data_IF_954612780594
#
_entry.id   IF_954612780594
#
_cell.length_a   1.000
_cell.length_b   1.000
_cell.length_c   1.000
_cell.angle_alpha   90.00
_cell.angle_beta   90.00
_cell.angle_gamma   90.00
#
_symmetry.space_group_name_H-M   'P 1'
#
loop_
_entity.id
_entity.type
_entity.pdbx_description
1 polymer ?
#
# COMPACT_ATOMS: atom_id res chain seq x y z
N UNK A 1 -36.28 -59.86 -8.41
CA UNK A 1 -36.22 -61.19 -9.21
C UNK A 1 -35.39 -61.08 -10.90
N UNK A 2 -34.28 -61.45 -10.80
CA UNK A 2 -33.18 -62.52 -10.75
C UNK A 2 -31.76 -61.66 -11.41
N UNK A 3 -30.82 -61.84 -10.80
CA UNK A 3 -29.71 -62.50 -10.34
C UNK A 3 -29.24 -62.91 -11.32
N UNK A 4 -27.48 -62.80 -11.38
CA UNK A 4 -26.57 -63.74 -11.94
C UNK A 4 -25.61 -62.55 -13.21
N UNK A 5 -24.61 -63.01 -13.13
CA UNK A 5 -23.42 -64.21 -12.28
C UNK A 5 -21.64 -63.41 -12.64
N UNK A 6 -21.13 -63.35 -12.15
CA UNK A 6 -19.42 -63.32 -12.05
C UNK A 6 -19.48 -64.42 -12.69
N UNK A 7 -17.79 -64.34 -13.05
CA UNK A 7 -16.56 -64.85 -12.70
C UNK A 7 -15.33 -64.47 -13.29
N UNK A 8 -14.47 -64.65 -12.44
CA UNK A 8 -12.86 -65.02 -12.63
C UNK A 8 -12.17 -65.16 -13.54
N UNK A 9 -10.96 -65.01 -13.37
CA UNK A 9 -9.97 -65.30 -12.99
C UNK A 9 -8.49 -64.60 -13.52
N UNK A 10 -7.28 -64.62 -12.36
CA UNK A 10 -5.80 -64.66 -12.36
C UNK A 10 -5.09 -64.34 -14.32
N UNK A 11 -3.92 -63.97 -14.03
CA UNK A 11 -2.82 -64.33 -13.46
C UNK A 11 -1.51 -62.69 -13.54
N UNK A 12 -1.10 -62.56 -12.47
CA UNK A 12 0.18 -63.32 -12.00
C UNK A 12 1.77 -62.83 -13.05
N UNK A 13 2.73 -61.50 -12.45
CA UNK A 13 4.01 -61.85 -12.45
C UNK A 13 4.65 -60.72 -11.96
N UNK A 14 5.59 -61.15 -11.11
CA UNK A 14 6.45 -60.33 -9.70
C UNK A 14 7.79 -60.13 -10.36
N UNK A 15 8.51 -59.06 -10.19
CA UNK A 15 10.26 -58.74 -10.15
C UNK A 15 9.94 -57.81 -11.24
N UNK A 16 10.64 -56.26 -10.94
CA UNK A 16 12.10 -56.23 -10.90
C UNK A 16 12.09 -54.57 -10.30
N UNK A 17 12.47 -54.50 -9.08
CA UNK A 17 13.09 -52.47 -8.81
C UNK A 17 14.42 -52.79 -10.29
N UNK A 18 14.18 -51.60 -10.28
CA UNK A 18 15.43 -50.58 -9.88
C UNK A 18 15.51 -49.54 -8.67
N UNK A 19 16.26 -49.44 -7.92
CA UNK A 19 17.22 -48.24 -6.88
C UNK A 19 17.60 -47.31 -7.89
N UNK A 20 16.72 -46.34 -7.77
CA UNK A 20 18.03 -44.56 -8.18
C UNK A 20 17.31 -43.84 -6.56
N UNK A 21 18.66 -43.27 -5.88
CA UNK A 21 18.76 -42.84 -5.38
C UNK A 21 18.75 -41.26 -6.05
N UNK A 22 17.68 -40.16 -5.64
CA UNK A 22 17.36 -39.18 -6.09
C UNK A 22 17.15 -38.09 -5.17
N UNK A 23 18.01 -37.72 -4.09
CA UNK A 23 17.80 -36.25 -3.43
C UNK A 23 16.99 -35.00 -4.42
N UNK A 24 16.14 -34.78 -4.21
CA UNK A 24 15.21 -33.33 -4.49
C UNK A 24 13.80 -32.89 -3.61
N UNK A 25 14.05 -33.27 -2.12
CA UNK A 25 13.38 -31.94 -1.69
C UNK A 25 13.31 -30.59 -2.46
N UNK A 26 12.23 -29.80 -3.06
CA UNK A 26 12.32 -28.64 -2.90
C UNK A 26 11.34 -27.90 -3.95
N UNK A 27 10.97 -28.75 -5.22
CA UNK A 27 10.18 -27.89 -6.32
C UNK A 27 8.74 -28.19 -6.08
N UNK A 28 7.89 -28.24 -5.18
CA UNK A 28 6.22 -28.20 -4.72
C UNK A 28 6.07 -26.96 -3.66
N UNK A 29 7.03 -26.14 -3.57
CA UNK A 29 6.44 -24.55 -2.77
C UNK A 29 6.64 -23.45 -3.70
N UNK A 30 7.05 -23.80 -4.62
CA UNK A 30 6.99 -22.56 -5.70
C UNK A 30 5.33 -22.21 -6.31
N UNK A 31 4.24 -22.55 -6.11
CA UNK A 31 2.98 -22.67 -6.79
C UNK A 31 1.83 -21.70 -6.25
N UNK A 32 2.51 -20.89 -4.93
CA UNK A 32 1.50 -19.90 -4.66
C UNK A 32 2.69 -18.78 -4.37
N UNK A 33 3.36 -18.12 -5.60
CA UNK A 33 3.45 -16.71 -5.64
C UNK A 33 2.60 -16.53 -6.46
N UNK A 34 1.74 -15.82 -6.41
CA UNK A 34 0.55 -15.62 -6.85
C UNK A 34 1.10 -13.81 -8.13
N UNK A 35 0.14 -15.07 -9.01
CA UNK A 35 -0.04 -13.94 -10.87
C UNK A 35 0.04 -12.61 -10.18
N UNK A 36 0.13 -11.73 -9.47
CA UNK A 36 -0.69 -10.05 -9.31
C UNK A 36 0.26 -9.58 -10.04
N UNK A 37 1.91 -9.93 -10.42
CA UNK A 37 2.41 -8.59 -11.16
C UNK A 37 2.32 -8.74 -12.93
N UNK A 38 1.37 -8.72 -13.62
CA UNK A 38 1.35 -9.03 -14.88
C UNK A 38 0.65 -8.14 -15.58
N UNK A 39 0.43 -6.28 -14.81
CA UNK A 39 0.31 -5.62 -15.84
C UNK A 39 1.68 -4.57 -15.89
N UNK A 40 1.91 -4.18 -16.78
CA UNK A 40 3.37 -3.15 -17.01
C UNK A 40 3.02 -1.85 -15.83
N UNK A 41 3.82 -1.58 -15.15
CA UNK A 41 3.52 -0.49 -14.13
C UNK A 41 3.55 0.89 -15.00
N UNK A 42 4.16 0.37 -16.15
CA UNK A 42 4.99 1.54 -17.17
C UNK A 42 3.61 1.76 -18.46
N UNK A 43 3.65 2.93 -18.89
CA UNK A 43 2.81 3.33 -20.28
C UNK A 43 4.24 3.78 -21.30
N UNK A 44 4.70 2.49 -22.20
CA UNK A 44 5.62 3.04 -23.01
C UNK A 44 4.96 3.79 -24.58
N UNK A 45 4.94 5.22 -24.60
CA UNK A 45 5.09 5.80 -25.71
C UNK A 45 3.34 6.13 -25.77
N UNK A 46 3.02 6.84 -24.68
CA UNK A 46 1.74 7.66 -24.51
C UNK A 46 1.41 8.25 -25.58
N UNK A 47 0.38 7.82 -26.41
CA UNK A 47 -0.08 9.05 -27.47
C UNK A 47 -0.94 10.13 -26.68
N UNK A 48 -0.51 11.36 -26.35
CA UNK A 48 -0.69 12.31 -25.87
C UNK A 48 -2.13 12.92 -26.45
N UNK A 49 -1.89 13.08 -27.60
CA UNK A 49 -3.82 13.49 -28.97
C UNK A 49 -4.38 12.96 -27.86
N UNK A 50 -4.74 11.07 -28.30
CA UNK A 50 -5.94 10.06 -27.75
C UNK A 50 -5.94 10.69 -26.43
N UNK A 51 -5.27 10.69 -25.60
CA UNK A 51 -5.17 10.77 -23.99
C UNK A 51 -6.09 12.02 -23.62
N UNK A 52 -5.69 13.07 -24.62
CA UNK A 52 -6.27 14.16 -24.71
C UNK A 52 -8.04 14.36 -25.06
N UNK A 53 -7.75 13.39 -26.17
CA UNK A 53 -9.24 12.89 -26.77
C UNK A 53 -10.35 12.47 -26.08
N UNK A 54 -9.55 11.29 -25.15
CA UNK A 54 -10.27 10.95 -23.81
C UNK A 54 -10.87 11.19 -22.90
N UNK A 55 -10.13 12.44 -22.70
CA UNK A 55 -10.02 13.53 -21.23
C UNK A 55 -10.86 14.14 -21.91
N UNK A 56 -11.58 15.01 -23.35
CA UNK A 56 -12.66 15.25 -23.34
C UNK A 56 -14.08 14.49 -23.51
N UNK A 57 -13.53 13.64 -23.73
CA UNK A 57 -14.85 12.67 -23.96
C UNK A 57 -15.26 12.36 -22.78
N UNK A 58 -14.85 12.17 -21.48
CA UNK A 58 -15.13 12.20 -19.96
C UNK A 58 -15.41 13.29 -20.02
N UNK A 59 -15.20 14.82 -19.93
CA UNK A 59 -15.48 15.88 -19.58
C UNK A 59 -16.94 16.29 -20.26
N UNK A 60 -16.97 15.88 -21.43
CA UNK A 60 -18.68 16.02 -21.93
C UNK A 60 -19.49 15.10 -22.00
N UNK A 61 -19.09 13.58 -21.47
CA UNK A 61 -20.29 12.63 -20.49
C UNK A 61 -20.56 12.76 -19.35
N UNK A 62 -19.59 13.88 -18.59
CA UNK A 62 -19.61 14.53 -17.29
C UNK A 62 -21.06 15.64 -17.29
N UNK A 63 -20.75 16.50 -18.01
CA UNK A 63 -21.67 17.13 -18.83
C UNK A 63 -23.13 17.18 -19.00
N UNK A 64 -22.88 15.90 -20.01
CA UNK A 64 -24.78 14.89 -20.38
C UNK A 64 -25.09 14.78 -18.82
N UNK A 65 -24.74 13.85 -18.33
CA UNK A 65 -25.11 13.47 -17.09
C UNK A 65 -25.28 14.26 -16.21
N UNK A 66 -24.60 15.56 -15.94
CA UNK A 66 -24.83 16.55 -15.08
C UNK A 66 -26.57 17.18 -15.33
N UNK A 67 -26.63 17.09 -16.82
CA UNK A 67 -28.10 17.23 -17.19
C UNK A 67 -29.35 16.77 -17.05
N UNK A 68 -28.73 15.34 -17.10
CA UNK A 68 -30.13 14.31 -17.03
C UNK A 68 -30.23 14.07 -15.39
N UNK A 69 -29.49 14.78 -14.50
CA UNK A 69 -29.40 14.54 -13.23
C UNK A 69 -29.55 13.00 -12.49
N UNK A 70 -28.43 12.59 -13.24
CA UNK A 70 -27.53 11.59 -13.21
C UNK A 70 -26.12 11.49 -12.32
N UNK A 71 -26.13 12.27 -10.83
CA UNK A 71 -24.89 13.39 -10.66
C UNK A 71 -23.62 12.34 -10.73
N UNK A 72 -24.25 10.79 -9.86
CA UNK A 72 -23.43 9.35 -9.65
C UNK A 72 -22.61 9.30 -10.81
N UNK A 73 -23.04 9.06 -12.23
CA UNK A 73 -22.43 9.20 -13.38
C UNK A 73 -21.38 10.31 -13.88
N UNK A 74 -22.33 11.62 -13.29
CA UNK A 74 -20.85 12.95 -13.85
C UNK A 74 -19.77 13.07 -13.13
N UNK A 75 -20.16 12.35 -11.38
CA UNK A 75 -18.96 12.46 -10.81
C UNK A 75 -17.80 11.36 -10.95
N UNK A 76 -18.54 10.20 -11.56
CA UNK A 76 -17.59 9.27 -12.23
C UNK A 76 -17.03 9.42 -12.92
N UNK A 77 -17.01 10.16 -14.64
CA UNK A 77 -16.90 10.40 -15.69
C UNK A 77 -15.47 12.14 -15.23
N UNK A 78 -16.31 12.86 -14.03
CA UNK A 78 -15.25 13.65 -13.95
C UNK A 78 -14.38 13.37 -13.13
N UNK A 79 -13.95 12.43 -12.20
CA UNK A 79 -12.98 11.73 -12.04
C UNK A 79 -11.69 11.12 -12.93
N UNK A 80 -12.52 10.15 -13.95
CA UNK A 80 -12.09 9.71 -15.15
C UNK A 80 -11.03 10.71 -15.58
N UNK A 81 -11.59 11.79 -16.00
CA UNK A 81 -11.21 13.27 -16.85
C UNK A 81 -9.92 13.48 -16.01
N UNK A 82 -10.12 13.83 -14.59
CA UNK A 82 -8.90 13.85 -13.87
C UNK A 82 -8.03 13.15 -13.77
N UNK A 83 -8.24 11.47 -14.07
CA UNK A 83 -7.15 11.00 -13.40
C UNK A 83 -6.19 10.57 -14.75
N UNK A 84 -7.06 11.00 -16.32
CA UNK A 84 -6.41 11.11 -17.78
C UNK A 84 -5.82 12.30 -17.49
N UNK A 85 -6.13 13.51 -17.07
CA UNK A 85 -5.27 14.98 -17.19
C UNK A 85 -3.83 14.29 -16.14
N UNK A 86 -3.88 13.79 -15.01
CA UNK A 86 -3.03 13.91 -14.02
C UNK A 86 -2.13 12.76 -15.23
N UNK A 87 -2.54 11.34 -15.84
CA UNK A 87 -1.39 10.31 -16.97
C UNK A 87 -0.60 11.49 -17.67
N UNK A 88 -1.56 12.19 -18.54
CA UNK A 88 -1.35 13.62 -19.47
C UNK A 88 0.08 14.08 -18.96
N UNK A 89 -0.10 14.57 -17.53
CA UNK A 89 0.94 15.54 -16.81
C UNK A 89 2.13 14.53 -16.54
N UNK A 90 2.43 13.69 -16.09
CA UNK A 90 3.25 13.03 -15.71
C UNK A 90 4.15 12.32 -17.22
N UNK A 91 3.27 11.94 -18.07
CA UNK A 91 3.75 11.34 -19.41
C UNK A 91 4.33 12.95 -20.14
N UNK A 92 4.01 14.00 -19.75
CA UNK A 92 4.88 15.30 -20.04
C UNK A 92 5.95 15.41 -19.68
N UNK A 93 5.67 15.21 -18.25
CA UNK A 93 7.16 15.51 -17.59
C UNK A 93 8.21 14.46 -17.36
N UNK A 94 7.57 13.37 -17.42
CA UNK A 94 8.67 12.30 -17.79
C UNK A 94 9.77 12.43 -19.14
N UNK A 95 11.15 12.53 -19.01
CA UNK A 95 12.53 12.52 -19.90
C UNK A 95 12.23 11.30 -20.77
N UNK A 96 11.60 10.14 -19.97
CA UNK A 96 11.70 9.09 -20.39
C UNK A 96 10.71 8.63 -21.50
N UNK A 97 11.14 7.68 -21.94
CA UNK A 97 9.73 6.87 -23.37
C UNK A 97 9.10 6.21 -22.22
N UNK A 98 9.33 5.67 -21.19
CA UNK A 98 8.31 5.38 -20.14
C UNK A 98 7.78 6.14 -18.83
N UNK A 99 6.63 6.57 -18.76
CA UNK A 99 5.83 6.93 -17.56
C UNK A 99 4.68 5.99 -16.88
N UNK A 100 4.68 6.25 -15.67
CA UNK A 100 3.86 5.48 -14.82
C UNK A 100 2.62 5.34 -15.56
N UNK A 101 1.92 4.39 -15.52
CA UNK A 101 0.41 4.40 -15.79
C UNK A 101 -0.55 4.40 -14.86
N UNK A 102 -1.17 5.19 -14.72
CA UNK A 102 -2.60 5.70 -14.02
C UNK A 102 -3.93 4.95 -13.94
N UNK A 103 -4.36 4.22 -15.52
CA UNK A 103 -5.39 4.05 -16.19
C UNK A 103 -5.26 2.42 -16.65
N UNK A 104 -6.23 1.97 -16.47
CA UNK A 104 -6.84 0.64 -16.17
C UNK A 104 -6.01 0.20 -15.09
N UNK A 105 -5.51 0.47 -13.98
CA UNK A 105 -4.96 -0.46 -12.69
C UNK A 105 -5.18 -1.34 -12.03
N UNK A 106 -4.62 -2.70 -12.01
CA UNK A 106 -5.81 -3.39 -10.47
C UNK A 106 -5.87 -2.71 -9.14
N UNK A 107 -6.32 -3.22 -8.32
CA UNK A 107 -6.54 -2.90 -6.86
C UNK A 107 -5.37 -2.71 -6.11
N UNK A 108 -4.43 -3.47 -6.61
CA UNK A 108 -3.39 -3.97 -6.16
C UNK A 108 -2.12 -2.73 -6.53
N UNK A 109 -2.39 -2.86 -8.17
CA UNK A 109 -1.49 -1.82 -9.06
C UNK A 109 -1.50 -0.33 -8.60
N UNK A 110 -2.99 -0.06 -8.08
CA UNK A 110 -3.51 1.54 -7.27
C UNK A 110 -2.68 1.69 -6.66
N UNK A 111 -2.87 0.45 -5.37
CA UNK A 111 -2.02 0.53 -3.94
C UNK A 111 -0.46 0.29 -4.42
N UNK A 112 -0.09 -0.04 -4.59
CA UNK A 112 1.34 0.10 -5.32
C UNK A 112 2.05 1.39 -5.73
N UNK A 113 0.97 1.49 -6.65
CA UNK A 113 1.54 3.44 -7.18
C UNK A 113 1.27 4.63 -6.25
N UNK A 114 0.23 4.41 -5.82
CA UNK A 114 0.08 5.64 -4.61
C UNK A 114 1.07 5.68 -3.57
N UNK A 115 1.33 4.36 -3.13
CA UNK A 115 2.35 3.94 -1.94
C UNK A 115 3.84 4.57 -2.42
N UNK A 116 4.42 4.18 -3.72
CA UNK A 116 5.80 4.23 -3.83
C UNK A 116 6.28 5.39 -4.60
N UNK A 117 4.95 5.88 -5.62
CA UNK A 117 5.42 7.13 -6.78
C UNK A 117 4.48 7.66 -7.05
N UNK A 118 3.65 7.98 -6.16
CA UNK A 118 2.58 9.49 -6.56
C UNK A 118 3.20 10.55 -5.17
N UNK A 119 3.12 11.90 -5.64
CA UNK A 119 2.78 12.50 -4.14
C UNK A 119 1.39 12.55 -3.91
N UNK A 120 1.02 13.39 -2.37
CA UNK A 120 0.10 13.13 -1.58
C UNK A 120 -1.37 13.66 -2.18
N UNK A 121 -1.40 14.98 -3.28
CA UNK A 121 -2.57 15.17 -3.87
C UNK A 121 -2.71 14.44 -5.38
N UNK A 122 -1.73 13.45 -5.68
CA UNK A 122 -1.90 12.49 -7.18
C UNK A 122 -2.12 11.63 -6.02
N UNK A 123 -2.21 10.78 -5.37
CA UNK A 123 -2.38 9.71 -4.51
C UNK A 123 -3.70 9.67 -4.19
N UNK A 124 -4.60 10.93 -3.89
CA UNK A 124 -5.80 10.78 -3.81
C UNK A 124 -6.79 11.37 -4.59
N UNK A 125 -6.06 11.83 -5.85
CA UNK A 125 -6.69 11.85 -7.54
C UNK A 125 -6.86 10.59 -7.81
N UNK A 126 -5.89 9.53 -7.86
CA UNK A 126 -6.35 8.26 -8.16
C UNK A 126 -7.27 7.08 -7.23
N UNK A 127 -6.93 7.61 -5.99
CA UNK A 127 -7.37 7.11 -5.30
C UNK A 127 -9.67 7.58 -5.52
N UNK A 128 -9.69 8.38 -5.68
CA UNK A 128 -11.17 9.08 -5.74
C UNK A 128 -11.61 8.15 -7.03
N UNK A 129 -10.29 8.22 -8.20
CA UNK A 129 -10.82 7.93 -9.48
C UNK A 129 -11.13 6.11 -9.66
N UNK A 130 -10.48 5.14 -8.70
CA UNK A 130 -10.57 4.43 -8.39
C UNK A 130 -11.53 3.71 -7.26
N UNK A 131 -12.04 4.64 -6.54
CA UNK A 131 -13.23 4.81 -5.27
C UNK A 131 -12.37 3.57 -4.43
N UNK A 132 -10.77 3.70 -4.32
CA UNK A 132 -10.22 3.48 -2.98
C UNK A 132 -9.60 4.40 -2.12
N UNK A 133 -9.17 3.15 -1.34
CA UNK A 133 -8.74 4.44 0.41
C UNK A 133 -7.37 4.10 0.09
N UNK A 134 -6.88 5.20 0.26
CA UNK A 134 -5.40 5.68 0.35
C UNK A 134 -4.47 4.81 1.54
N UNK A 135 -3.42 3.91 1.88
CA UNK A 135 -3.12 3.21 2.87
C UNK A 135 -1.74 4.72 3.30
N UNK A 136 -1.94 5.38 3.93
CA UNK A 136 -1.62 6.39 4.39
C UNK A 136 -0.11 6.14 5.27
N UNK A 137 -0.33 4.96 6.07
CA UNK A 137 0.91 4.04 6.93
C UNK A 137 1.81 3.51 5.75
N UNK A 138 1.04 3.09 5.15
CA UNK A 138 1.90 2.44 3.64
C UNK A 138 2.86 3.71 2.70
N UNK A 139 1.87 4.34 2.24
CA UNK A 139 2.77 5.78 2.30
C UNK A 139 4.06 6.23 2.40
N UNK A 140 3.40 6.70 3.92
CA UNK A 140 4.54 7.30 4.59
C UNK A 140 5.59 6.89 4.75
N UNK A 141 5.29 5.27 5.09
CA UNK A 141 6.19 4.64 5.53
C UNK A 141 7.66 4.49 3.91
N UNK A 142 6.72 4.41 2.85
CA UNK A 142 7.95 3.98 1.89
C UNK A 142 8.16 5.33 1.60
N UNK A 143 7.63 6.35 0.93
CA UNK A 143 8.06 7.55 1.07
C UNK A 143 8.64 8.63 1.80
N UNK A 144 8.69 8.54 2.89
CA UNK A 144 9.32 9.37 3.80
C UNK A 144 10.17 8.38 4.88
N UNK A 145 9.61 7.30 5.27
CA UNK A 145 10.43 6.64 6.12
C UNK A 145 11.58 5.89 5.47
N UNK A 146 11.43 5.20 4.70
CA UNK A 146 12.04 4.35 3.16
C UNK A 146 13.05 5.72 2.41
N UNK A 147 12.24 6.37 1.48
CA UNK A 147 13.07 7.08 0.42
C UNK A 147 13.65 8.99 0.84
N UNK A 148 12.95 9.30 2.43
CA UNK A 148 13.37 10.33 2.80
C UNK A 148 13.02 11.30 2.12
N UNK A 149 11.85 11.22 1.53
CA UNK A 149 10.82 12.56 0.81
C UNK A 149 10.22 13.26 2.02
N UNK A 150 11.38 14.39 2.46
CA UNK A 150 10.80 15.23 3.40
C UNK A 150 9.59 16.10 3.01
N UNK A 151 9.38 16.35 1.52
CA UNK A 151 8.20 17.22 0.94
C UNK A 151 6.90 16.64 0.90
N UNK A 152 6.97 15.09 0.82
CA UNK A 152 5.90 14.21 0.91
C UNK A 152 5.65 14.33 2.37
N UNK A 153 5.88 14.25 3.24
CA UNK A 153 5.87 14.66 4.87
C UNK A 153 4.59 15.96 4.52
N UNK A 154 5.43 16.97 4.75
CA UNK A 154 4.94 18.50 4.25
C UNK A 154 3.22 18.27 4.02
N UNK A 155 3.57 17.82 2.53
CA UNK A 155 1.96 17.81 1.71
C UNK A 155 1.29 17.74 2.55
N UNK A 156 1.32 15.93 2.81
CA UNK A 156 0.37 15.55 3.70
C UNK A 156 -0.18 16.31 4.94
N UNK A 157 0.60 16.49 5.76
CA UNK A 157 0.60 17.29 6.86
C UNK A 157 -0.61 18.48 6.60
N UNK A 158 -0.54 19.28 5.26
CA UNK A 158 -1.62 20.36 4.83
C UNK A 158 -2.23 19.69 4.25
N UNK A 159 -2.56 18.32 3.84
CA UNK A 159 -3.89 17.95 4.24
C UNK A 159 -4.87 17.09 4.80
N UNK A 160 -3.70 16.18 5.80
CA UNK A 160 -4.48 15.56 7.04
C UNK A 160 -3.86 15.52 8.23
N UNK A 161 -4.23 15.69 9.63
CA UNK A 161 -3.28 15.19 10.58
C UNK A 161 -2.68 13.95 10.43
N UNK A 162 -1.84 13.97 11.37
CA UNK A 162 -1.09 12.59 11.32
C UNK A 162 -1.97 11.73 12.76
N UNK A 163 -2.93 10.98 12.17
CA UNK A 163 -2.73 10.02 13.49
C UNK A 163 -2.23 9.21 14.12
N UNK A 164 -2.37 8.79 15.37
CA UNK A 164 -1.43 7.89 16.26
C UNK A 164 -1.51 6.80 15.53
N UNK A 165 -2.42 5.90 15.30
CA UNK A 165 -2.92 4.73 14.30
C UNK A 165 -1.84 4.60 13.30
N UNK A 166 -1.90 5.53 12.38
CA UNK A 166 -0.69 6.03 11.53
C UNK A 166 0.38 5.13 11.59
N UNK A 167 1.20 5.87 12.58
CA UNK A 167 2.51 6.18 13.32
C UNK A 167 2.72 4.68 13.58
N UNK A 168 1.57 3.76 15.03
CA UNK A 168 1.96 3.04 15.06
C UNK A 168 2.07 1.92 14.19
N UNK A 169 1.61 1.92 12.80
CA UNK A 169 1.65 0.97 11.81
C UNK A 169 2.78 1.14 10.91
N UNK A 170 3.43 2.92 11.10
CA UNK A 170 4.26 2.84 10.67
C UNK A 170 5.82 2.34 11.19
N UNK A 171 5.88 2.06 12.91
CA UNK A 171 6.44 2.00 13.36
C UNK A 171 6.57 0.19 13.51
N UNK A 172 5.08 -0.70 13.41
CA UNK A 172 5.24 -1.53 12.98
C UNK A 172 6.03 -2.03 11.86
N UNK A 173 5.55 -1.39 10.37
CA UNK A 173 6.44 -1.49 9.21
C UNK A 173 7.70 -1.57 9.24
N UNK A 174 8.44 -0.77 10.12
CA UNK A 174 9.69 -0.54 10.53
C UNK A 174 10.79 -1.69 10.74
N UNK A 175 9.55 -2.35 12.21
CA UNK A 175 10.21 -3.34 12.58
C UNK A 175 9.82 -4.67 12.34
N UNK A 176 9.03 -4.85 10.95
CA UNK A 176 9.04 -5.70 10.56
C UNK A 176 9.92 -5.79 9.55
N UNK A 177 10.28 -4.96 8.75
CA UNK A 177 11.87 -4.45 7.57
C UNK A 177 13.04 -4.67 8.66
N UNK A 178 13.05 -4.47 9.44
CA UNK A 178 14.72 -3.94 10.10
C UNK A 178 14.83 -2.65 10.49
N UNK A 179 14.51 -2.53 11.65
CA UNK A 179 15.19 -1.13 12.92
C UNK A 179 16.26 -0.71 12.46
N UNK A 180 16.23 0.58 11.14
CA UNK A 180 17.31 0.99 11.19
C UNK A 180 17.50 2.36 11.57
N UNK A 181 19.00 3.01 12.37
CA UNK A 181 19.20 4.27 12.93
C UNK A 181 18.26 5.18 11.82
N UNK A 182 18.55 5.78 10.81
CA UNK A 182 17.75 6.74 10.10
C UNK A 182 15.97 6.15 9.93
N UNK A 183 15.47 5.28 10.13
CA UNK A 183 14.38 5.26 10.58
C UNK A 183 14.08 5.73 11.67
N UNK A 184 14.63 4.96 12.44
CA UNK A 184 14.34 5.63 14.10
C UNK A 184 14.15 7.47 13.67
N UNK A 185 15.30 8.03 13.31
CA UNK A 185 16.02 9.31 13.51
C UNK A 185 14.26 10.21 13.08
N UNK A 186 13.69 9.46 11.72
CA UNK A 186 12.45 10.36 11.10
C UNK A 186 11.33 9.74 11.74
N UNK A 187 11.24 8.53 12.38
CA UNK A 187 10.02 8.38 13.25
C UNK A 187 10.48 9.14 14.36
N UNK A 188 11.44 9.78 15.11
CA UNK A 188 11.36 10.75 16.00
C UNK A 188 10.66 12.16 15.62
N UNK A 189 10.87 12.00 14.30
CA UNK A 189 10.29 13.58 13.73
C UNK A 189 8.82 13.39 13.58
N UNK A 190 8.30 12.18 13.21
CA UNK A 190 6.65 12.00 12.85
C UNK A 190 6.21 12.18 14.84
N UNK A 191 6.86 11.45 15.62
CA UNK A 191 6.13 11.64 17.03
C UNK A 191 6.18 13.18 17.50
N UNK A 192 6.83 14.61 16.43
CA UNK A 192 6.40 15.65 17.31
C UNK A 192 5.41 16.40 16.83
N UNK A 193 4.74 15.36 15.43
CA UNK A 193 3.44 16.05 15.33
C UNK A 193 2.15 15.47 15.90
N UNK A 194 2.63 14.24 16.98
CA UNK A 194 1.47 13.80 17.77
C UNK A 194 1.19 14.52 18.72
N UNK A 195 0.23 14.77 19.33
CA UNK A 195 -0.70 15.29 20.75
C UNK A 195 -0.13 14.23 21.95
N UNK A 196 -0.53 12.97 21.37
CA UNK A 196 -0.59 11.94 22.15
C UNK A 196 0.67 11.69 22.75
N UNK A 197 0.93 12.06 24.13
CA UNK A 197 1.73 11.36 25.21
C UNK A 197 2.36 10.09 25.46
N UNK A 198 1.19 8.80 25.18
CA UNK A 198 1.67 7.76 25.68
C UNK A 198 1.93 6.95 24.83
N UNK A 199 1.45 7.69 23.31
CA UNK A 199 1.68 7.00 22.18
C UNK A 199 3.24 7.49 22.06
N UNK A 200 3.40 8.44 22.20
CA UNK A 200 4.82 9.32 21.73
C UNK A 200 5.90 8.34 22.86
N UNK A 201 5.77 8.00 24.06
CA UNK A 201 6.23 7.51 25.08
C UNK A 201 6.55 5.76 24.86
N UNK A 202 5.25 5.49 23.96
CA UNK A 202 5.40 3.87 23.76
C UNK A 202 6.54 3.45 22.51
N UNK A 203 6.27 4.46 21.60
CA UNK A 203 7.36 4.34 20.87
C UNK A 203 8.27 4.69 20.29
N UNK A 204 8.72 5.77 21.49
CA UNK A 204 9.84 5.86 21.78
C UNK A 204 10.96 4.87 22.42
N UNK A 205 9.81 4.94 23.41
CA UNK A 205 10.61 3.09 24.36
C UNK A 205 11.00 2.03 23.46
N UNK A 206 9.69 1.70 22.71
CA UNK A 206 10.21 0.73 21.61
C UNK A 206 11.54 0.87 21.06
N UNK A 207 11.19 1.93 20.27
CA UNK A 207 12.49 2.22 19.14
C UNK A 207 14.04 2.98 19.76
N UNK A 208 14.00 2.91 21.17
CA UNK A 208 15.04 3.44 21.96
C UNK A 208 15.45 4.88 21.91
N UNK A 209 14.97 5.64 21.77
CA UNK A 209 14.22 6.99 21.37
C UNK A 209 14.63 7.76 22.32
N UNK A 210 15.92 8.09 23.42
CA UNK A 210 16.35 8.89 24.46
C UNK A 210 15.57 10.44 24.78
N UNK A 211 15.81 10.86 23.26
CA UNK A 211 15.52 12.28 23.60
C UNK A 211 13.84 12.57 23.47
N UNK A 212 13.51 11.74 22.88
CA UNK A 212 11.46 11.51 22.99
C UNK A 212 10.90 11.42 24.36
N UNK A 213 11.92 10.46 25.07
CA UNK A 213 11.16 9.79 25.97
C UNK A 213 11.20 10.99 27.10
N UNK A 214 13.12 11.63 26.91
CA UNK A 214 13.09 12.81 27.87
C UNK A 214 12.43 13.83 27.76
N UNK A 215 11.90 14.28 26.47
CA UNK A 215 11.42 15.51 25.88
C UNK A 215 9.29 15.09 27.05
N UNK A 216 9.29 13.79 26.78
CA UNK A 216 7.43 13.31 27.51
C UNK A 216 8.10 13.69 29.06
N UNK A 217 9.07 12.76 29.53
CA UNK A 217 8.82 12.61 30.97
C UNK A 217 9.69 13.95 31.77
N UNK A 218 9.90 15.35 30.97
CA UNK A 218 9.93 16.98 31.07
C UNK A 218 8.55 17.65 31.06
N UNK A 219 7.58 16.56 30.52
CA UNK A 219 6.50 17.48 29.64
C UNK A 219 5.72 17.30 31.03
N UNK A 220 4.51 18.20 31.16
CA UNK A 220 3.57 17.88 32.22
C UNK A 220 2.52 16.64 32.18
N UNK A 221 2.51 15.83 30.80
CA UNK A 221 2.46 14.43 30.70
C UNK A 221 3.20 13.73 31.74
N UNK A 222 4.20 13.66 32.62
CA UNK A 222 4.63 12.74 33.01
C UNK A 222 3.42 12.21 34.33
N UNK A 223 3.01 12.86 35.22
CA UNK A 223 2.04 12.57 35.75
C UNK A 223 0.95 11.67 35.50
N UNK A 224 0.10 11.83 33.95
CA UNK A 224 -0.49 10.95 33.25
C UNK A 224 0.18 9.73 33.05
N UNK A 225 1.14 9.60 32.51
CA UNK A 225 1.83 8.80 31.82
C UNK A 225 2.61 7.33 33.08
N UNK A 226 2.47 7.57 33.91
CA UNK A 226 2.82 7.12 35.50
C UNK A 226 1.32 6.43 35.57
N UNK A 227 0.61 6.92 35.66
CA UNK A 227 -0.86 6.42 35.87
C UNK A 227 -1.46 5.50 34.64
N UNK A 228 -0.89 5.81 33.40
CA UNK A 228 -1.63 5.13 32.51
C UNK A 228 -1.12 3.94 31.85
N UNK A 229 0.73 4.24 31.52
CA UNK A 229 1.51 3.44 30.86
C UNK A 229 2.61 2.77 32.04
N UNK A 230 2.69 3.10 32.83
CA UNK A 230 3.20 2.15 33.83
C UNK A 230 2.60 1.50 34.67
N UNK A 231 1.43 1.85 34.35
CA UNK A 231 -0.12 0.74 35.81
C UNK A 231 -0.58 -0.48 34.43
N UNK A 232 -0.62 -0.03 32.97
CA UNK A 232 -1.23 -1.50 31.87
C UNK A 232 0.03 -1.70 31.53
N UNK A 233 0.58 -2.61 31.50
CA UNK A 233 1.63 -3.81 31.39
C UNK A 233 1.47 -4.21 29.77
N UNK A 234 2.08 -4.10 28.89
CA UNK A 234 2.33 -3.97 27.91
C UNK A 234 1.61 -5.26 27.14
N UNK A 235 0.37 -5.20 26.14
CA UNK A 235 -0.28 -6.25 25.13
C UNK A 235 -0.77 -5.33 24.43
N UNK A 236 -0.22 -5.83 23.21
CA UNK A 236 -1.43 -5.72 21.38
C UNK A 236 -2.39 -6.43 21.79
N UNK A 237 -3.17 -6.59 21.52
CA UNK A 237 -4.31 -7.28 20.97
C UNK A 237 -3.98 -7.58 19.59
N UNK A 238 -3.70 -8.79 19.29
CA UNK A 238 -3.20 -9.64 18.28
C UNK A 238 -4.84 -9.33 17.16
#
# INVERSE_FOLDING_TARGET
MQAKDTPSRSTGKRFSSPRSSGSHSSTERQFLQSNEDQFPLYLHKADIPLLTQAMHSYAHAAQYYMRDQQLTAAVANSRLAELVALQIARSQSSTSDTSIRLLKLSPSGVRCVTTKYLSVSEALTVARAYDLIVDWSAAIYNQYVVNGNESYLAEYLDYSFLSPDIVLDVVKKLEYAGVTKVGQERIAVLLTHIEEADVIYRVASQLGLKSSIETCLSSSAAAYLKDTVFKKGFTYST
#
